data_IF_064462763397
#
_entry.id   IF_064462763397
#
_cell.length_a   1.000
_cell.length_b   1.000
_cell.length_c   1.000
_cell.angle_alpha   90.00
_cell.angle_beta   90.00
_cell.angle_gamma   90.00
#
_symmetry.space_group_name_H-M   'P 1'
#
loop_
_entity.id
_entity.type
_entity.pdbx_description
1 polymer ?
#
# COMPACT_ATOMS: atom_id res chain seq x y z
N UNK A 1 3.49 3.70 17.74
CA UNK A 1 2.67 3.72 16.04
C UNK A 1 3.36 2.97 15.60
N UNK A 2 2.73 1.52 14.84
CA UNK A 2 3.25 0.49 14.35
C UNK A 2 3.80 1.06 13.13
N UNK A 3 5.02 -0.05 12.65
CA UNK A 3 5.80 0.51 11.90
C UNK A 3 4.63 -0.03 10.10
N UNK A 4 3.71 -0.66 10.29
CA UNK A 4 2.73 -0.63 9.44
C UNK A 4 2.16 0.88 9.23
N UNK A 5 1.86 1.69 10.27
CA UNK A 5 0.67 2.60 10.11
C UNK A 5 1.55 3.69 9.36
N UNK A 6 2.91 3.70 9.77
CA UNK A 6 4.19 4.74 9.08
C UNK A 6 4.24 4.24 7.92
N UNK A 7 4.26 3.17 7.44
CA UNK A 7 4.27 3.03 6.07
C UNK A 7 3.31 3.19 5.25
N UNK A 8 2.52 3.40 5.67
CA UNK A 8 0.98 3.55 5.03
C UNK A 8 0.58 5.02 5.21
N UNK A 9 1.16 5.53 6.03
CA UNK A 9 1.38 7.02 5.73
C UNK A 9 2.19 7.36 4.98
N UNK A 10 3.69 7.16 4.61
CA UNK A 10 3.97 7.68 3.83
C UNK A 10 3.80 6.90 2.46
N UNK A 11 3.18 5.85 2.24
CA UNK A 11 2.57 5.75 1.00
C UNK A 11 1.41 6.18 0.30
N UNK A 12 0.69 7.01 1.50
CA UNK A 12 -0.34 8.30 1.28
C UNK A 12 0.36 9.46 0.90
N UNK A 13 1.16 9.61 1.21
CA UNK A 13 1.90 10.88 1.16
C UNK A 13 2.78 10.55 0.07
N UNK A 14 3.21 9.52 -0.98
CA UNK A 14 4.31 9.76 -1.67
C UNK A 14 2.97 9.82 -2.85
N UNK A 15 1.95 8.78 -2.52
CA UNK A 15 0.50 8.68 -3.77
C UNK A 15 -0.30 10.30 -3.71
N UNK A 16 0.04 11.12 -3.15
CA UNK A 16 -0.61 12.32 -3.27
C UNK A 16 0.37 13.62 -3.90
N UNK A 17 1.95 12.67 -4.06
CA UNK A 17 3.22 13.91 -4.35
C UNK A 17 3.26 12.99 -5.75
N UNK A 18 2.25 12.33 -6.03
CA UNK A 18 3.18 11.76 -7.74
C UNK A 18 2.18 12.54 -8.39
N UNK A 19 2.82 12.61 -9.40
CA UNK A 19 2.82 13.52 -10.59
C UNK A 19 2.73 11.98 -12.02
N UNK A 20 1.61 12.47 -12.75
CA UNK A 20 1.66 11.70 -14.37
C UNK A 20 1.12 10.14 -14.01
N UNK A 21 0.68 10.01 -12.87
CA UNK A 21 0.33 8.49 -12.14
C UNK A 21 -1.26 8.15 -13.16
N UNK A 22 -1.37 6.81 -13.84
CA UNK A 22 -2.53 6.54 -14.32
C UNK A 22 -3.66 6.60 -13.20
N UNK A 23 -4.87 7.21 -13.73
CA UNK A 23 -6.38 7.14 -12.62
C UNK A 23 -6.24 5.71 -12.59
N UNK A 24 -5.99 4.39 -12.98
CA UNK A 24 -6.30 3.36 -12.54
C UNK A 24 -5.22 2.97 -11.72
N UNK A 25 -4.07 3.38 -11.68
CA UNK A 25 -3.03 3.08 -10.35
C UNK A 25 -3.20 3.65 -9.23
N UNK A 26 -3.46 4.47 -8.79
CA UNK A 26 -3.93 5.57 -8.25
C UNK A 26 -5.73 4.70 -7.44
N UNK A 27 -6.27 4.85 -8.44
CA UNK A 27 -7.50 4.19 -7.42
C UNK A 27 -7.43 3.08 -6.65
N UNK A 28 -6.16 1.79 -7.60
CA UNK A 28 -5.93 0.75 -7.06
C UNK A 28 -5.09 1.26 -5.84
N UNK A 29 -4.19 1.63 -5.70
CA UNK A 29 -3.15 2.72 -4.63
C UNK A 29 -4.46 2.81 -3.40
N UNK A 30 -5.01 3.37 -3.89
CA UNK A 30 -6.63 4.68 -2.76
C UNK A 30 -6.69 3.09 -2.23
N UNK A 31 -7.97 2.48 -3.03
CA UNK A 31 -8.45 1.38 -2.22
C UNK A 31 -7.90 0.48 -1.54
N UNK A 32 -6.47 -0.13 -2.02
CA UNK A 32 -5.80 -0.62 -0.93
C UNK A 32 -5.51 -0.10 0.38
N UNK A 33 -4.80 1.40 0.56
CA UNK A 33 -4.71 1.80 1.42
C UNK A 33 -5.70 1.78 2.49
N UNK A 34 -7.21 2.38 2.25
CA UNK A 34 -8.68 2.21 2.83
C UNK A 34 -8.83 0.47 2.92
N UNK A 35 -8.77 -0.40 2.49
CA UNK A 35 -8.82 -1.36 2.96
C UNK A 35 -8.10 -1.87 3.99
N UNK A 36 -6.84 -1.63 3.86
CA UNK A 36 -5.71 -1.85 4.90
C UNK A 36 -5.94 -1.15 6.18
N UNK A 37 -6.22 -0.09 6.05
CA UNK A 37 -6.29 1.10 7.51
C UNK A 37 -7.73 0.21 7.89
N UNK A 38 -9.01 -0.12 7.15
CA UNK A 38 -10.03 -0.78 7.94
C UNK A 38 -9.90 -1.68 8.77
N UNK A 39 -8.84 -3.16 8.07
CA UNK A 39 -8.52 -4.18 8.81
C UNK A 39 -7.73 -4.22 9.90
N UNK A 40 -7.04 -2.65 10.21
CA UNK A 40 -5.98 -2.15 11.09
C UNK A 40 -7.13 -1.73 12.52
N UNK A 41 -8.18 -0.85 12.06
CA UNK A 41 -9.18 -0.66 12.95
C UNK A 41 -10.54 -1.73 13.53
N UNK A 42 -10.58 -2.57 12.05
CA UNK A 42 -11.55 -3.45 12.73
C UNK A 42 -10.99 -4.90 13.06
N UNK A 43 -11.08 -5.34 13.72
CA UNK A 43 -9.65 -6.75 14.28
C UNK A 43 -10.30 -7.73 14.05
N UNK A 44 -11.97 -7.66 13.64
CA UNK A 44 -12.98 -8.54 13.44
C UNK A 44 -13.39 -8.75 12.12
N UNK A 45 -13.66 -9.93 11.52
CA UNK A 45 -13.95 -10.32 10.34
C UNK A 45 -13.23 -9.61 8.54
N UNK A 46 -11.59 -9.25 9.09
CA UNK A 46 -11.24 -8.82 8.03
C UNK A 46 -10.86 -10.14 6.97
N UNK A 47 -10.88 -9.01 5.71
CA UNK A 47 -10.57 -9.86 4.30
C UNK A 47 -9.10 -10.13 4.67
N UNK A 48 -8.70 -11.25 3.65
CA UNK A 48 -7.61 -11.66 3.77
C UNK A 48 -6.67 -11.14 3.24
N UNK A 49 -5.93 -10.33 4.12
CA UNK A 49 -4.72 -9.92 3.39
C UNK A 49 -3.42 -10.13 2.55
N UNK A 50 -4.04 -11.19 1.70
CA UNK A 50 -2.84 -12.04 0.96
C UNK A 50 -3.24 -11.23 -0.27
N UNK A 51 -4.61 -11.03 -0.51
CA UNK A 51 -5.21 -10.06 -1.96
C UNK A 51 -4.45 -8.87 -1.81
N UNK A 52 -4.14 -8.04 -1.27
CA UNK A 52 -3.43 -6.86 -0.90
C UNK A 52 -1.89 -6.91 -1.66
N UNK A 53 -1.57 -7.61 -0.91
CA UNK A 53 -0.39 -8.43 -1.03
C UNK A 53 0.29 -8.29 -2.62
N UNK A 54 -0.35 -9.25 -2.98
CA UNK A 54 -0.54 -9.55 -4.49
C UNK A 54 -0.80 -8.16 -5.53
N UNK A 55 -1.87 -7.51 -5.27
CA UNK A 55 -1.69 -6.38 -5.79
C UNK A 55 -0.79 -4.88 -5.68
N UNK A 56 -0.42 -5.19 -4.28
CA UNK A 56 0.75 -4.06 -3.87
C UNK A 56 1.96 -4.47 -4.71
N UNK A 57 2.60 -5.78 -4.92
CA UNK A 57 3.66 -6.28 -5.27
C UNK A 57 3.41 -5.69 -7.11
N UNK A 58 2.64 -6.00 -7.38
CA UNK A 58 2.17 -5.99 -9.07
C UNK A 58 2.29 -4.40 -9.19
N UNK A 59 2.13 -3.46 -8.28
CA UNK A 59 1.85 -1.72 -8.86
C UNK A 59 3.59 -1.34 -8.38
N UNK A 60 4.13 -2.37 -7.06
CA UNK A 60 5.42 -1.64 -7.15
C UNK A 60 6.12 -2.10 -8.36
N UNK A 61 6.18 -3.69 -8.91
CA UNK A 61 6.89 -3.56 -10.07
C UNK A 61 6.77 -2.69 -11.22
N UNK A 62 5.53 -2.00 -11.85
CA UNK A 62 5.21 -1.40 -12.65
C UNK A 62 5.45 0.18 -12.76
N UNK A 63 5.26 0.45 -11.07
CA UNK A 63 5.86 2.02 -10.86
C UNK A 63 7.58 2.24 -10.88
N UNK A 64 7.82 1.24 -10.95
CA UNK A 64 9.63 1.18 -10.38
C UNK A 64 10.52 2.21 -11.14
N UNK A 65 9.68 1.98 -12.80
CA UNK A 65 10.27 2.92 -13.53
C UNK A 65 10.40 4.39 -13.24
N UNK A 66 8.82 4.97 -13.25
CA UNK A 66 8.78 6.12 -13.69
C UNK A 66 8.24 6.40 -11.99
N UNK A 67 8.22 5.61 -11.06
CA UNK A 67 7.57 6.44 -9.80
C UNK A 67 8.09 5.29 -8.55
N UNK A 68 9.92 5.93 -8.72
CA UNK A 68 10.69 4.61 -7.98
C UNK A 68 10.02 4.88 -6.32
N UNK A 69 9.72 6.40 -6.08
CA UNK A 69 10.00 6.72 -4.61
C UNK A 69 8.38 6.28 -4.23
N UNK A 70 7.41 5.74 -4.74
CA UNK A 70 6.14 5.47 -4.68
C UNK A 70 6.54 3.96 -4.76
N UNK A 71 7.00 3.22 -5.28
CA UNK A 71 7.57 1.54 -5.68
C UNK A 71 7.87 1.32 -4.40
N UNK A 72 9.17 2.30 -3.68
CA UNK A 72 10.07 2.17 -2.55
C UNK A 72 8.46 1.70 -1.39
N UNK A 73 7.80 3.02 -1.20
CA UNK A 73 6.83 2.88 -0.19
C UNK A 73 5.76 2.11 -0.03
N UNK A 74 5.89 1.50 -1.22
CA UNK A 74 4.72 0.23 -1.54
C UNK A 74 5.40 -1.16 -0.74
N UNK A 75 6.83 -1.38 -1.41
CA UNK A 75 7.48 -2.07 -0.48
C UNK A 75 7.50 -2.55 0.63
N UNK A 76 7.41 -0.84 1.03
CA UNK A 76 7.93 -0.56 2.75
C UNK A 76 6.68 -1.38 3.45
N UNK A 77 5.06 -0.79 2.79
CA UNK A 77 4.47 -1.70 3.46
C UNK A 77 4.22 -3.06 3.27
N UNK A 78 4.44 -3.59 1.89
CA UNK A 78 4.47 -5.06 1.49
C UNK A 78 5.21 -5.53 2.88
N UNK A 79 6.33 -5.12 3.26
CA UNK A 79 7.07 -5.52 4.49
C UNK A 79 6.86 -5.55 5.78
N UNK A 80 5.98 -4.39 5.91
CA UNK A 80 5.57 -4.21 7.59
C UNK A 80 4.03 -5.04 7.47
N UNK A 81 3.53 -5.34 6.51
CA UNK A 81 2.78 -6.18 6.90
C UNK A 81 2.85 -7.83 7.10
N UNK A 82 4.00 -8.13 6.31
CA UNK A 82 4.32 -9.37 6.25
C UNK A 82 5.34 -9.43 7.87
N UNK A 83 5.66 -8.45 8.61
CA UNK A 83 6.10 -8.30 10.11
C UNK A 83 5.05 -8.40 10.93
N UNK A 84 3.46 -7.41 10.40
CA UNK A 84 3.14 -7.55 11.54
C UNK A 84 2.10 -8.92 11.42
N UNK A 85 1.87 -9.91 10.27
CA UNK A 85 1.52 -11.36 10.50
C UNK A 85 0.40 -11.16 9.92
N UNK A 86 0.22 -10.39 8.87
CA UNK A 86 -1.16 -9.70 8.06
C UNK A 86 -0.89 -10.65 7.07
#
# INVERSE_FOLDING_TARGET
MTDLQRTLRDLHTELGSAERLSPDDRALLETVLVDIRRVLEAPVAAPAPGEHGDALEGAAVRLEAGHPGLAGAIRAVLDALGKAGI
#
